data_IF_791958144581
#
_entry.id   IF_791958144581
#
_cell.length_a   1.000
_cell.length_b   1.000
_cell.length_c   1.000
_cell.angle_alpha   90.00
_cell.angle_beta   90.00
_cell.angle_gamma   90.00
#
_symmetry.space_group_name_H-M   'P 1'
#
loop_
_entity.id
_entity.type
_entity.pdbx_description
1 polymer ?
#
# COMPACT_ATOMS: atom_id res chain seq x y z
N UNK A 1 37.65 -6.82 -19.12
CA UNK A 1 37.40 -7.69 -17.58
C UNK A 1 35.64 -7.34 -17.93
N UNK A 2 35.31 -9.23 -18.49
CA UNK A 2 34.04 -9.54 -17.84
C UNK A 2 33.87 -9.78 -16.83
N UNK A 3 32.84 -8.94 -16.16
CA UNK A 3 32.73 -9.06 -14.80
C UNK A 3 31.81 -10.11 -14.77
N UNK A 4 31.93 -11.46 -13.77
CA UNK A 4 31.50 -13.04 -13.73
C UNK A 4 30.03 -12.82 -13.78
N UNK A 5 29.10 -13.56 -14.18
CA UNK A 5 27.72 -13.67 -13.84
C UNK A 5 27.93 -13.67 -12.43
N UNK A 6 26.75 -13.19 -11.86
CA UNK A 6 26.32 -13.24 -10.73
C UNK A 6 25.73 -14.92 -10.33
N UNK A 7 26.58 -15.38 -9.15
CA UNK A 7 25.84 -16.52 -8.83
C UNK A 7 24.35 -17.04 -8.48
N UNK A 8 23.63 -17.35 -8.80
CA UNK A 8 22.07 -17.76 -8.57
C UNK A 8 21.43 -18.42 -7.44
N UNK A 9 20.77 -17.92 -6.84
CA UNK A 9 19.93 -16.82 -6.55
C UNK A 9 20.68 -15.96 -6.15
N UNK A 10 20.53 -14.96 -6.38
CA UNK A 10 21.15 -13.99 -5.47
C UNK A 10 20.53 -13.56 -3.95
N UNK A 11 21.34 -13.71 -2.95
CA UNK A 11 20.85 -13.71 -1.16
C UNK A 11 20.92 -12.16 -1.31
N UNK A 12 19.66 -11.22 -0.99
CA UNK A 12 19.97 -9.97 -0.63
C UNK A 12 18.80 -9.56 0.56
N UNK A 13 19.81 -9.14 1.49
CA UNK A 13 19.71 -8.40 2.55
C UNK A 13 19.10 -6.86 3.21
N UNK A 14 18.60 -6.58 3.96
CA UNK A 14 18.16 -5.35 4.49
C UNK A 14 19.01 -4.18 4.04
N UNK A 15 20.74 -4.47 4.14
CA UNK A 15 21.35 -3.44 3.80
C UNK A 15 21.66 -2.89 2.11
N UNK A 16 21.70 -3.95 1.45
CA UNK A 16 21.57 -3.99 0.15
C UNK A 16 20.28 -3.44 -0.61
N UNK A 17 19.25 -3.68 0.14
CA UNK A 17 17.71 -2.87 -0.30
C UNK A 17 17.75 -1.75 0.24
N UNK A 18 18.31 -1.34 1.38
CA UNK A 18 18.63 -0.05 1.89
C UNK A 18 19.72 0.76 0.42
N UNK A 19 20.40 0.20 0.32
CA UNK A 19 21.26 0.93 -0.68
C UNK A 19 20.44 1.28 -2.17
N UNK A 20 19.96 0.39 -2.61
CA UNK A 20 19.04 0.33 -3.45
C UNK A 20 17.70 1.33 -3.60
N UNK A 21 17.24 1.05 -2.77
CA UNK A 21 16.03 1.49 -2.30
C UNK A 21 16.22 3.35 -3.49
N UNK A 22 16.47 3.95 -3.06
CA UNK A 22 16.35 5.34 -3.52
C UNK A 22 17.05 5.23 -4.86
N UNK A 23 17.60 4.44 -5.65
CA UNK A 23 17.21 4.45 -7.26
C UNK A 23 16.12 3.70 -8.12
N UNK A 24 15.20 3.15 -6.81
CA UNK A 24 14.19 2.09 -7.68
C UNK A 24 12.69 3.59 -7.73
N UNK A 25 12.31 2.83 -9.36
CA UNK A 25 11.02 3.81 -9.69
C UNK A 25 9.93 2.66 -8.89
N UNK A 26 9.56 3.08 -7.70
CA UNK A 26 8.39 2.32 -7.28
C UNK A 26 6.92 3.20 -7.89
N UNK A 27 7.20 3.81 -7.95
CA UNK A 27 5.79 4.67 -8.84
C UNK A 27 5.68 4.28 -10.45
N UNK A 28 6.16 4.42 -11.17
CA UNK A 28 6.02 3.79 -12.92
C UNK A 28 6.08 1.71 -12.46
N UNK A 29 7.33 1.67 -11.07
CA UNK A 29 6.98 -0.20 -11.28
C UNK A 29 5.44 -0.32 -11.22
N UNK A 30 5.26 0.04 -10.42
CA UNK A 30 3.41 -0.26 -9.72
C UNK A 30 2.84 0.34 -10.61
N UNK A 31 2.65 0.89 -11.80
CA UNK A 31 1.56 1.72 -12.41
C UNK A 31 2.33 0.76 -13.94
N UNK A 32 3.47 0.22 -14.15
CA UNK A 32 3.52 -1.00 -15.42
C UNK A 32 2.64 -2.23 -14.80
N UNK A 33 3.05 -2.58 -13.93
CA UNK A 33 2.15 -4.20 -13.18
C UNK A 33 0.93 -3.91 -13.04
N UNK A 34 0.57 -2.83 -12.33
CA UNK A 34 -1.16 -2.67 -12.70
C UNK A 34 -1.60 -2.96 -14.08
N UNK A 35 -1.01 -1.78 -14.82
CA UNK A 35 -1.39 -1.71 -16.46
C UNK A 35 -1.52 -3.44 -17.06
N UNK A 36 -0.56 -3.81 -16.96
CA UNK A 36 -0.42 -5.08 -17.30
C UNK A 36 -0.97 -6.30 -16.48
N UNK A 37 -1.68 -6.03 -15.37
CA UNK A 37 -2.64 -7.01 -14.63
C UNK A 37 -3.96 -6.39 -15.60
N UNK A 38 -3.96 -5.45 -15.38
CA UNK A 38 -5.59 -5.09 -16.25
C UNK A 38 -5.30 -5.39 -17.85
N UNK A 39 -4.34 -6.04 -18.38
CA UNK A 39 -4.05 -6.73 -19.63
C UNK A 39 -4.01 -8.06 -19.59
N UNK A 40 -4.30 -8.50 -18.54
CA UNK A 40 -3.90 -10.16 -19.04
C UNK A 40 -2.43 -10.41 -19.09
N UNK A 41 -1.40 -9.95 -18.49
CA UNK A 41 -0.15 -9.95 -18.81
C UNK A 41 0.33 -9.96 -17.77
N UNK A 42 -0.49 -10.06 -16.37
CA UNK A 42 0.09 -10.26 -14.79
C UNK A 42 -0.65 -11.06 -14.22
N UNK A 43 -0.71 -11.56 -13.35
CA UNK A 43 -1.58 -12.69 -12.31
C UNK A 43 -1.31 -12.64 -11.13
N UNK A 44 -2.43 -12.44 -10.38
CA UNK A 44 -2.41 -12.04 -9.02
C UNK A 44 -3.67 -12.87 -8.32
N UNK A 45 -2.98 -14.01 -7.81
CA UNK A 45 -3.68 -15.24 -7.33
C UNK A 45 -4.28 -14.86 -5.51
N UNK A 46 -5.71 -14.67 -4.79
CA UNK A 46 -5.21 -14.73 -3.30
C UNK A 46 -4.38 -15.36 -2.94
N UNK A 47 -4.27 -14.24 -1.55
CA UNK A 47 -3.07 -14.50 -0.68
C UNK A 47 -3.68 -16.11 0.06
N UNK A 48 -2.86 -16.66 0.67
CA UNK A 48 -3.20 -17.83 1.40
C UNK A 48 -2.38 -17.84 2.97
N UNK A 49 -3.15 -17.92 3.58
CA UNK A 49 -3.19 -17.94 4.94
C UNK A 49 -3.33 -19.63 5.58
N UNK A 50 -1.78 -19.60 6.43
CA UNK A 50 -1.48 -20.83 6.72
C UNK A 50 -1.06 -20.63 7.93
N UNK A 51 -2.07 -20.97 9.25
CA UNK A 51 -2.08 -20.98 10.55
C UNK A 51 -1.54 -21.88 11.01
N UNK A 52 -0.52 -21.53 12.33
CA UNK A 52 0.28 -23.00 12.98
C UNK A 52 -0.57 -23.62 13.75
N UNK A 53 -0.43 -24.99 14.19
CA UNK A 53 -0.69 -25.78 15.25
C UNK A 53 -0.75 -24.64 16.87
N UNK A 54 -1.70 -24.94 17.86
CA UNK A 54 -1.40 -24.25 18.68
C UNK A 54 -1.87 -22.62 18.74
N UNK A 55 -2.02 -22.26 18.06
CA UNK A 55 -2.18 -20.65 17.61
C UNK A 55 -0.63 -19.87 18.02
N UNK A 56 0.63 -20.65 17.49
CA UNK A 56 1.81 -20.41 17.46
C UNK A 56 2.07 -19.03 16.80
N UNK A 57 1.26 -18.80 15.52
CA UNK A 57 1.05 -18.13 14.19
C UNK A 57 0.92 -18.18 13.31
N UNK A 58 1.31 -17.61 12.04
CA UNK A 58 0.85 -18.09 10.26
C UNK A 58 2.06 -17.37 9.74
N UNK A 59 1.72 -18.72 8.67
CA UNK A 59 2.19 -17.64 7.31
C UNK A 59 1.47 -17.32 6.52
N UNK A 60 1.16 -15.64 6.39
CA UNK A 60 0.62 -15.06 4.93
C UNK A 60 1.46 -15.33 3.75
N UNK A 61 0.97 -16.38 2.78
CA UNK A 61 2.05 -16.43 1.55
C UNK A 61 1.43 -15.08 0.15
N UNK A 62 1.74 -14.74 -0.48
CA UNK A 62 1.85 -13.70 -1.30
C UNK A 62 1.90 -14.22 -2.72
N UNK A 63 1.38 -13.97 -3.55
CA UNK A 63 2.08 -14.74 -5.12
C UNK A 63 1.45 -14.02 -6.03
N UNK A 64 2.31 -13.84 -7.46
CA UNK A 64 2.24 -12.83 -8.36
C UNK A 64 2.94 -13.45 -9.58
N UNK A 65 2.84 -13.46 -10.55
CA UNK A 65 3.62 -13.49 -11.80
C UNK A 65 3.27 -12.21 -12.90
N UNK A 66 4.54 -12.38 -13.67
CA UNK A 66 4.71 -11.27 -14.77
C UNK A 66 5.06 -11.66 -16.05
N UNK A 67 4.44 -11.47 -16.51
CA UNK A 67 4.92 -12.27 -17.99
C UNK A 67 5.34 -11.47 -19.03
N UNK A 68 5.81 -9.96 -19.05
CA UNK A 68 6.44 -9.54 -19.72
C UNK A 68 7.81 -9.86 -18.97
N UNK A 69 7.64 -9.46 -17.84
CA UNK A 69 9.23 -10.05 -16.92
C UNK A 69 9.88 -11.21 -16.96
N UNK A 70 9.28 -12.04 -17.47
CA UNK A 70 8.97 -13.56 -17.09
C UNK A 70 9.40 -14.22 -16.08
N UNK A 71 8.69 -13.94 -14.97
CA UNK A 71 9.18 -13.85 -13.68
C UNK A 71 7.76 -14.59 -12.48
N UNK A 72 8.20 -15.04 -11.71
CA UNK A 72 6.78 -15.34 -10.58
C UNK A 72 7.82 -15.45 -9.29
N UNK A 73 6.99 -15.22 -8.54
CA UNK A 73 7.21 -14.61 -7.27
C UNK A 73 6.24 -15.20 -6.08
N UNK A 74 6.95 -15.27 -4.98
CA UNK A 74 6.05 -15.36 -3.11
C UNK A 74 6.94 -14.68 -2.65
N UNK A 75 5.72 -13.70 -2.22
CA UNK A 75 6.68 -13.03 -0.77
C UNK A 75 5.61 -14.25 0.46
N UNK A 76 6.81 -14.61 1.23
CA UNK A 76 6.46 -15.10 2.63
C UNK A 76 6.53 -14.20 3.99
N UNK A 77 5.33 -13.43 4.18
CA UNK A 77 5.17 -13.23 5.87
C UNK A 77 4.48 -13.95 6.88
N UNK A 78 5.58 -14.27 7.39
CA UNK A 78 5.53 -15.23 8.99
C UNK A 78 4.92 -14.00 10.20
N UNK A 79 3.83 -14.65 10.97
CA UNK A 79 3.58 -13.97 12.45
C UNK A 79 3.89 -15.03 12.95
N UNK A 80 5.06 -14.58 14.18
CA UNK A 80 5.34 -15.77 15.05
C UNK A 80 4.90 -15.27 16.52
N UNK A 81 4.59 -15.98 17.15
CA UNK A 81 3.60 -15.73 18.61
C UNK A 81 5.23 -16.03 19.15
N UNK A 82 5.22 -15.04 20.26
CA UNK A 82 6.25 -15.13 20.89
C UNK A 82 5.92 -14.95 22.81
N UNK A 83 6.88 -15.42 23.31
CA UNK A 83 6.74 -14.53 25.30
C UNK A 83 6.58 -13.48 25.17
N UNK A 84 6.70 -12.29 24.54
CA UNK A 84 6.80 -11.17 24.05
C UNK A 84 6.11 -10.12 23.21
N UNK A 85 6.39 -9.51 21.93
CA UNK A 85 6.13 -8.77 20.81
C UNK A 85 6.77 -10.10 20.08
N UNK A 86 5.61 -9.92 18.56
CA UNK A 86 5.04 -10.93 17.79
C UNK A 86 6.60 -10.73 16.47
N UNK A 87 7.10 -11.34 16.34
CA UNK A 87 7.66 -11.47 15.02
C UNK A 87 7.50 -11.24 13.99
N UNK A 88 7.83 -10.45 12.72
CA UNK A 88 6.87 -10.31 11.86
C UNK A 88 7.83 -10.19 10.53
N UNK A 89 8.39 -10.91 9.80
CA UNK A 89 9.43 -10.64 8.86
C UNK A 89 8.75 -10.66 7.82
N UNK A 90 9.18 -10.47 6.41
CA UNK A 90 8.99 -10.79 5.06
C UNK A 90 9.76 -11.22 4.31
N UNK A 91 10.52 -12.41 3.51
CA UNK A 91 10.79 -12.01 2.38
C UNK A 91 10.41 -12.69 0.91
N UNK A 92 10.60 -12.00 0.12
CA UNK A 92 10.33 -12.77 -1.07
C UNK A 92 11.55 -13.06 -2.14
N UNK A 93 10.94 -14.39 -2.61
CA UNK A 93 11.53 -15.29 -3.90
C UNK A 93 11.06 -15.02 -5.06
N UNK A 94 12.18 -14.94 -5.75
CA UNK A 94 11.82 -14.69 -7.23
C UNK A 94 12.32 -16.25 -8.19
N UNK A 95 11.69 -16.45 -9.15
CA UNK A 95 11.89 -18.16 -10.27
C UNK A 95 11.78 -17.01 -11.51
N UNK A 96 12.32 -17.82 -12.31
CA UNK A 96 12.34 -17.89 -13.60
C UNK A 96 11.66 -18.50 -14.49
N UNK A 97 10.26 -17.94 -15.13
CA UNK A 97 8.99 -18.48 -16.04
C UNK A 97 9.71 -19.31 -17.29
N UNK A 98 11.33 -18.67 -17.70
CA UNK A 98 11.63 -19.24 -18.92
C UNK A 98 12.43 -20.88 -18.64
N UNK A 99 13.22 -20.59 -17.26
CA UNK A 99 14.13 -21.91 -16.59
C UNK A 99 13.77 -22.56 -15.29
N UNK A 100 12.78 -22.02 -14.68
CA UNK A 100 11.94 -22.33 -13.19
C UNK A 100 13.36 -22.49 -12.32
N UNK A 101 14.18 -21.58 -12.89
CA UNK A 101 15.57 -21.48 -11.77
C UNK A 101 15.69 -20.45 -10.38
N UNK A 102 15.48 -20.01 -9.45
CA UNK A 102 15.52 -19.37 -8.32
C UNK A 102 16.38 -18.09 -8.76
N UNK A 103 15.49 -16.97 -9.13
CA UNK A 103 16.79 -15.74 -9.69
C UNK A 103 17.30 -14.75 -7.90
N UNK A 104 16.18 -14.89 -7.02
CA UNK A 104 16.51 -13.90 -6.16
C UNK A 104 16.13 -14.13 -4.54
N UNK A 105 16.68 -14.28 -3.55
CA UNK A 105 15.90 -14.45 -1.92
C UNK A 105 16.56 -12.95 -1.24
N UNK A 106 14.88 -12.37 -1.01
CA UNK A 106 15.47 -10.84 -0.52
C UNK A 106 14.58 -10.75 0.62
N UNK A 107 15.13 -9.89 1.71
CA UNK A 107 14.45 -9.11 2.80
C UNK A 107 13.36 -8.68 1.83
N UNK A 108 12.42 -8.25 2.57
CA UNK A 108 11.16 -7.89 1.93
C UNK A 108 10.39 -6.79 2.94
N UNK A 109 11.04 -6.82 3.87
CA UNK A 109 10.22 -5.46 4.87
C UNK A 109 10.65 -4.03 4.35
N UNK A 110 11.42 -3.65 3.91
CA UNK A 110 11.63 -2.17 3.56
C UNK A 110 10.77 -2.35 2.29
N UNK A 111 10.96 -2.93 1.08
CA UNK A 111 9.90 -3.23 -0.18
C UNK A 111 8.66 -3.25 0.19
N UNK A 112 8.33 -3.97 1.34
CA UNK A 112 6.55 -4.06 1.66
C UNK A 112 6.00 -2.48 1.97
N UNK A 113 7.35 -2.05 2.42
CA UNK A 113 6.98 -0.33 3.09
C UNK A 113 6.64 0.34 1.76
N UNK A 114 7.18 0.34 1.29
CA UNK A 114 7.70 1.31 -0.21
C UNK A 114 6.26 0.86 -1.63
N UNK A 115 6.27 -0.34 -1.42
CA UNK A 115 5.22 -0.67 -2.20
C UNK A 115 4.42 0.02 -1.88
N UNK A 116 3.62 -0.35 -0.68
CA UNK A 116 2.25 -0.10 0.38
C UNK A 116 2.20 1.76 -0.25
N UNK A 117 3.25 1.96 0.00
CA UNK A 117 3.23 3.45 -0.13
C UNK A 117 3.02 4.10 -1.51
N UNK A 118 3.54 3.32 -1.92
CA UNK A 118 3.87 3.78 -3.92
C UNK A 118 2.25 3.61 -4.19
N UNK A 119 1.33 2.03 -3.78
CA UNK A 119 0.28 1.57 -4.41
C UNK A 119 -0.61 2.76 -4.19
N UNK A 120 -0.80 3.34 -2.81
CA UNK A 120 -1.67 4.70 -2.26
C UNK A 120 -1.50 5.93 -3.12
N UNK A 121 0.10 5.87 -3.43
CA UNK A 121 0.17 7.71 -3.87
C UNK A 121 -0.20 6.99 -5.31
N UNK A 122 -0.07 6.07 -6.32
CA UNK A 122 -0.42 5.94 -7.64
C UNK A 122 -2.34 5.95 -7.60
N UNK A 123 -2.87 5.47 -6.81
CA UNK A 123 -4.16 5.55 -6.51
C UNK A 123 -4.95 7.12 -6.56
N UNK A 124 -3.93 7.90 -5.03
CA UNK A 124 -4.09 9.48 -5.06
C UNK A 124 -3.90 9.87 -6.70
N UNK A 125 -2.67 9.82 -7.06
CA UNK A 125 -2.54 10.53 -8.25
C UNK A 125 -3.47 9.95 -9.35
N UNK A 126 -3.94 8.87 -9.66
CA UNK A 126 -5.40 8.96 -10.43
C UNK A 126 -6.78 8.94 -9.96
N UNK A 127 -6.55 9.23 -8.80
CA UNK A 127 -7.80 10.10 -8.45
C UNK A 127 -7.86 10.64 -7.52
N UNK A 128 -6.98 11.73 -6.94
CA UNK A 128 -7.05 12.77 -6.68
C UNK A 128 -7.22 14.06 -7.90
N UNK A 129 -8.30 15.13 -7.32
CA UNK A 129 -7.91 16.67 -8.04
C UNK A 129 -6.80 16.98 -8.95
N UNK A 130 -6.41 17.11 -9.95
CA UNK A 130 -4.98 17.58 -10.18
C UNK A 130 -4.48 18.97 -9.66
N UNK A 131 -5.45 19.97 -9.17
CA UNK A 131 -5.45 21.14 -8.25
C UNK A 131 -5.78 20.79 -6.38
N UNK A 132 -5.85 19.29 -6.11
CA UNK A 132 -5.84 19.12 -4.61
C UNK A 132 -4.32 19.88 -4.36
N UNK A 133 -4.90 20.71 -2.79
CA UNK A 133 -3.74 21.47 -2.31
C UNK A 133 -3.60 21.08 -0.72
N UNK A 134 -4.49 20.02 -0.60
CA UNK A 134 -4.26 19.55 1.14
C UNK A 134 -4.31 18.58 1.33
N UNK A 135 -3.26 18.04 1.68
CA UNK A 135 -3.05 16.56 2.01
C UNK A 135 -2.88 16.75 3.89
N UNK A 136 -3.48 15.24 4.23
CA UNK A 136 -3.65 15.11 5.37
C UNK A 136 -2.89 13.50 5.68
N UNK A 137 -2.17 12.93 6.72
CA UNK A 137 -1.56 11.88 6.91
C UNK A 137 -1.92 11.17 8.38
N UNK A 138 -2.47 10.59 8.15
CA UNK A 138 -2.85 10.18 9.90
C UNK A 138 -2.19 8.66 9.94
N UNK A 139 -0.98 8.76 10.70
CA UNK A 139 0.02 7.35 11.33
C UNK A 139 1.44 8.25 10.90
N UNK A 140 1.96 8.03 12.09
CA UNK A 140 3.71 7.90 11.59
C UNK A 140 4.42 7.10 11.61
N UNK A 141 4.20 5.59 11.64
CA UNK A 141 4.86 4.56 11.79
C UNK A 141 5.69 4.49 10.49
N UNK A 142 6.22 3.41 9.97
CA UNK A 142 7.18 3.23 9.04
C UNK A 142 6.56 3.34 7.83
N UNK A 143 5.63 2.99 7.28
CA UNK A 143 4.50 2.80 5.96
C UNK A 143 3.62 4.08 6.34
N UNK A 144 3.73 5.08 7.19
CA UNK A 144 3.40 6.50 7.09
C UNK A 144 3.93 7.59 6.66
N UNK A 145 5.57 7.47 7.52
CA UNK A 145 7.07 8.37 6.52
C UNK A 145 6.35 7.91 5.14
N UNK A 146 6.17 6.67 5.04
CA UNK A 146 6.93 6.23 3.37
C UNK A 146 5.52 6.25 2.85
N UNK A 147 4.19 6.95 2.87
CA UNK A 147 3.15 7.34 2.43
C UNK A 147 3.46 8.55 1.81
N UNK A 148 3.67 10.06 3.10
CA UNK A 148 4.49 11.39 3.41
C UNK A 148 5.48 11.27 2.10
N UNK A 149 6.32 10.41 1.31
CA UNK A 149 7.61 10.77 1.06
C UNK A 149 7.14 10.66 -0.43
N UNK A 150 6.03 9.59 -0.62
CA UNK A 150 5.24 9.21 -2.23
C UNK A 150 3.91 9.92 -2.51
N UNK A 151 3.88 10.04 -1.43
CA UNK A 151 2.55 11.80 -2.00
C UNK A 151 3.06 13.07 -2.29
N UNK A 152 3.92 13.19 -1.42
CA UNK A 152 4.81 14.92 -1.22
C UNK A 152 4.74 15.13 -2.74
N UNK A 153 5.32 14.57 -3.66
CA UNK A 153 5.66 15.14 -5.04
C UNK A 153 4.49 14.91 -5.84
N UNK A 154 3.57 14.30 -5.41
CA UNK A 154 2.26 14.34 -6.69
C UNK A 154 1.54 15.33 -7.26
N UNK A 155 1.57 16.16 -5.70
CA UNK A 155 0.88 17.26 -6.13
C UNK A 155 2.05 18.79 -5.66
N UNK A 156 1.59 20.75 -6.14
CA UNK A 156 2.17 20.86 -5.28
C UNK A 156 0.92 21.52 -4.21
N UNK A 157 1.41 20.81 -3.10
CA UNK A 157 0.70 20.72 -1.96
C UNK A 157 0.87 22.19 -0.92
N UNK A 158 -0.32 22.69 -0.73
CA UNK A 158 -0.36 24.15 -0.15
C UNK A 158 0.19 23.52 1.52
N UNK A 159 -0.51 22.65 1.94
CA UNK A 159 -0.31 22.33 3.24
C UNK A 159 -0.60 20.45 3.46
N UNK A 160 0.36 20.19 4.26
CA UNK A 160 0.79 18.72 4.21
C UNK A 160 0.63 18.64 5.86
N UNK A 161 -0.81 18.03 6.41
CA UNK A 161 -0.77 18.10 7.95
C UNK A 161 -0.77 16.35 8.26
N UNK A 162 0.01 16.18 9.21
CA UNK A 162 0.30 14.87 9.59
C UNK A 162 -0.17 14.88 11.30
N UNK A 163 -0.70 14.05 11.67
CA UNK A 163 -1.13 13.41 12.18
C UNK A 163 -0.91 11.71 13.09
N UNK A 164 -0.59 11.78 14.33
CA UNK A 164 0.05 10.12 15.34
C UNK A 164 -0.33 10.43 16.48
N UNK A 165 -0.50 9.97 17.55
CA UNK A 165 -0.44 10.22 19.23
C UNK A 165 1.08 10.00 19.15
N UNK A 166 2.46 9.61 18.63
CA UNK A 166 3.24 9.23 18.73
C UNK A 166 4.20 10.96 18.49
N UNK A 167 3.39 11.42 18.13
CA UNK A 167 4.07 13.17 17.61
C UNK A 167 3.63 14.08 18.94
N UNK A 168 2.91 13.62 19.86
CA UNK A 168 2.61 14.97 20.90
C UNK A 168 4.06 14.11 22.04
N UNK A 169 5.32 15.51 22.12
CA UNK A 169 6.18 15.09 22.68
C UNK A 169 7.45 14.17 22.11
N UNK A 170 7.80 14.08 20.93
CA UNK A 170 8.50 13.53 19.79
C UNK A 170 9.25 14.31 19.20
N UNK A 171 10.14 15.24 19.66
CA UNK A 171 11.12 16.05 18.73
C UNK A 171 11.76 15.44 17.85
N UNK A 172 12.32 14.11 17.87
CA UNK A 172 12.92 13.47 16.87
C UNK A 172 11.68 13.15 15.68
N UNK A 173 10.74 12.48 15.96
CA UNK A 173 9.44 12.21 14.91
C UNK A 173 8.83 13.78 14.09
N UNK A 174 9.34 14.55 15.19
CA UNK A 174 8.90 15.95 14.20
C UNK A 174 9.75 16.60 12.88
N UNK A 175 11.01 16.30 13.67
CA UNK A 175 12.27 16.99 13.07
C UNK A 175 12.28 15.84 11.80
N UNK A 176 12.05 14.96 12.26
CA UNK A 176 12.17 13.82 10.70
C UNK A 176 11.15 13.91 9.65
N UNK A 177 9.63 14.53 9.88
CA UNK A 177 8.56 15.13 9.38
C UNK A 177 8.90 16.13 8.58
N UNK A 178 9.73 17.37 9.05
CA UNK A 178 10.32 18.39 8.71
C UNK A 178 10.96 17.97 7.39
N UNK A 179 12.00 17.08 8.20
CA UNK A 179 13.25 16.09 6.91
C UNK A 179 12.90 16.02 5.65
N UNK A 180 11.85 15.06 5.67
CA UNK A 180 10.81 14.29 4.87
C UNK A 180 10.34 15.37 3.53
N UNK A 181 9.58 16.41 4.35
CA UNK A 181 9.22 17.68 3.71
C UNK A 181 9.08 18.71 4.75
N UNK A 182 9.42 20.10 4.05
CA UNK A 182 9.16 20.99 4.94
C UNK A 182 8.01 21.54 4.82
N UNK A 183 6.93 21.19 3.90
CA UNK A 183 5.46 21.96 4.41
C UNK A 183 4.81 20.85 5.47
N UNK A 184 5.32 19.46 5.71
CA UNK A 184 4.81 18.76 6.63
C UNK A 184 4.59 19.31 7.87
N UNK A 185 3.26 19.26 8.40
CA UNK A 185 3.16 20.22 10.03
C UNK A 185 2.43 19.14 11.13
N UNK A 186 2.99 18.96 11.79
CA UNK A 186 2.30 18.11 12.94
C UNK A 186 0.66 19.05 13.32
N UNK A 187 -0.38 18.12 13.46
CA UNK A 187 -1.66 18.21 14.06
C UNK A 187 -1.80 17.65 15.33
N UNK A 188 -2.56 18.47 16.18
CA UNK A 188 -2.84 18.10 17.49
C UNK A 188 -3.92 17.01 17.20
N UNK A 189 -4.84 16.74 16.43
CA UNK A 189 -5.72 15.68 16.48
C UNK A 189 -6.10 15.14 14.98
N UNK A 190 -6.84 14.43 15.32
CA UNK A 190 -7.66 13.49 13.76
C UNK A 190 -8.29 14.94 13.35
N UNK A 191 -8.94 15.37 13.79
CA UNK A 191 -10.08 16.29 13.11
C UNK A 191 -9.12 17.82 12.69
N UNK A 192 -8.73 18.00 13.44
CA UNK A 192 -7.96 19.30 12.95
C UNK A 192 -6.47 18.71 12.14
N UNK A 193 -6.72 17.80 11.47
CA UNK A 193 -5.89 17.16 10.66
C UNK A 193 -6.07 16.98 9.25
N UNK A 194 -7.38 16.42 9.07
CA UNK A 194 -8.17 16.16 8.13
C UNK A 194 -8.85 17.21 7.70
N UNK A 195 -9.26 18.70 8.24
CA UNK A 195 -10.27 19.52 8.44
C UNK A 195 -9.20 20.19 6.85
N UNK A 196 -10.71 20.33 6.02
CA UNK A 196 -10.55 21.04 5.00
C UNK A 196 -9.33 20.09 3.98
N UNK A 197 -9.38 18.68 4.17
CA UNK A 197 -8.24 17.80 3.31
C UNK A 197 -8.77 17.90 1.64
N UNK A 198 -8.08 17.65 0.63
CA UNK A 198 -8.25 17.18 -0.49
C UNK A 198 -8.38 15.69 -0.62
N UNK A 199 -7.04 15.68 -0.02
CA UNK A 199 -6.79 13.75 0.06
C UNK A 199 -6.43 13.96 1.69
N UNK A 200 -6.79 12.45 2.40
CA UNK A 200 -6.57 12.04 3.38
C UNK A 200 -6.13 10.08 3.25
N UNK A 201 -4.59 10.09 3.81
CA UNK A 201 -4.31 8.95 4.01
C UNK A 201 -4.34 8.34 5.33
N UNK A 202 -5.11 7.28 5.21
CA UNK A 202 -5.02 6.93 6.57
C UNK A 202 -4.37 5.61 6.57
N UNK A 203 -3.13 5.48 7.79
CA UNK A 203 -1.75 4.68 7.49
C UNK A 203 -1.71 4.38 9.26
N UNK A 204 -2.96 3.79 9.60
CA UNK A 204 -2.89 3.74 11.30
C UNK A 204 -2.90 1.93 11.28
N UNK A 205 -2.71 1.23 12.86
CA UNK A 205 -3.29 -0.14 13.15
C UNK A 205 -4.17 0.03 13.96
N UNK A 206 -5.29 1.01 13.44
CA UNK A 206 -6.73 0.82 14.01
C UNK A 206 -7.07 -0.11 13.63
N UNK A 207 -8.01 -1.15 14.27
CA UNK A 207 -9.24 -2.08 14.52
C UNK A 207 -10.51 -1.66 14.26
N UNK A 208 -10.58 -0.03 14.29
CA UNK A 208 -12.06 0.63 14.40
C UNK A 208 -11.50 2.00 13.44
N UNK A 209 -13.00 2.57 13.59
CA UNK A 209 -12.73 4.18 12.74
C UNK A 209 -12.08 5.14 12.88
N UNK A 210 -11.01 5.67 12.13
CA UNK A 210 -10.63 6.76 12.74
C UNK A 210 -11.12 7.92 12.47
N UNK A 211 -12.08 7.72 11.29
CA UNK A 211 -12.46 8.94 10.80
C UNK A 211 -14.26 8.36 11.62
N UNK A 212 -14.65 9.71 11.46
CA UNK A 212 -16.07 9.52 12.56
C UNK A 212 -16.62 11.31 11.49
N UNK A 213 -18.34 11.03 11.48
CA UNK A 213 -19.39 11.98 11.32
C UNK A 213 -19.06 13.04 11.68
N UNK A 214 -18.90 13.77 10.43
CA UNK A 214 -18.80 15.45 10.28
C UNK A 214 -17.26 15.91 10.85
N UNK A 215 -16.22 14.72 11.29
CA UNK A 215 -15.07 15.51 10.42
C UNK A 215 -14.41 15.60 9.02
N UNK A 216 -15.25 15.50 7.71
CA UNK A 216 -14.76 15.77 6.76
C UNK A 216 -15.97 16.34 5.79
N UNK A 217 -15.27 18.12 5.92
CA UNK A 217 -16.74 19.19 6.03
C UNK A 217 -16.97 19.31 4.32
N UNK A 218 -16.16 18.90 3.54
CA UNK A 218 -16.49 18.50 1.76
C UNK A 218 -15.57 17.16 1.80
N UNK A 219 -16.18 16.80 -0.07
CA UNK A 219 -15.57 15.97 -0.81
C UNK A 219 -14.11 16.11 -0.73
N UNK A 220 -13.62 14.54 -0.23
CA UNK A 220 -12.21 14.30 -0.25
C UNK A 220 -12.03 13.24 -0.56
N UNK A 221 -10.68 12.63 -0.80
CA UNK A 221 -10.56 11.00 -1.36
C UNK A 221 -9.63 10.35 -0.20
N UNK A 222 -10.69 9.80 0.25
CA UNK A 222 -9.81 8.70 1.57
C UNK A 222 -9.06 7.32 1.21
N UNK A 223 -8.30 6.98 1.28
CA UNK A 223 -7.48 5.85 1.45
C UNK A 223 -6.99 5.40 2.31
N UNK A 224 -6.99 4.18 2.40
CA UNK A 224 -6.86 3.41 3.52
C UNK A 224 -6.27 2.54 3.48
N UNK A 225 -5.07 1.42 4.06
CA UNK A 225 -4.70 0.50 4.22
C UNK A 225 -5.18 -0.89 5.38
N UNK A 226 -5.38 0.31 6.42
CA UNK A 226 -5.49 -0.95 7.45
C UNK A 226 -4.17 -2.06 8.18
N UNK A 227 -5.10 -3.11 8.95
CA UNK A 227 -4.02 -4.06 9.04
C UNK A 227 -4.62 -5.23 8.48
N UNK A 228 -4.14 -6.41 8.62
CA UNK A 228 -4.26 -7.55 8.00
C UNK A 228 -5.34 -8.59 9.47
N UNK A 229 -5.44 -7.83 10.51
CA UNK A 229 -6.49 -8.36 11.41
C UNK A 229 -8.02 -8.36 11.04
N UNK A 230 -8.15 -9.58 10.98
CA UNK A 230 -9.84 -9.92 10.38
C UNK A 230 -10.64 -8.46 10.68
N UNK A 231 -11.56 -8.36 10.04
CA UNK A 231 -12.80 -7.23 10.52
C UNK A 231 -12.16 -5.97 10.44
N UNK A 232 -10.67 -5.63 10.52
CA UNK A 232 -9.88 -4.45 10.79
C UNK A 232 -10.76 -3.20 9.54
N UNK A 233 -10.93 -2.39 10.40
CA UNK A 233 -11.00 -1.02 9.43
C UNK A 233 -10.58 0.03 9.79
N UNK A 234 -10.43 0.99 8.99
CA UNK A 234 -10.09 2.49 9.36
C UNK A 234 -11.09 3.59 9.14
N UNK A 235 -12.10 3.69 8.28
CA UNK A 235 -13.54 4.06 8.82
C UNK A 235 -14.70 3.64 8.74
N UNK A 236 -15.96 4.10 8.68
CA UNK A 236 -16.80 3.40 9.08
C UNK A 236 -17.86 2.96 8.20
N UNK A 237 -18.15 0.98 8.43
CA UNK A 237 -18.49 0.52 7.20
C UNK A 237 -20.02 1.09 6.66
N UNK A 238 -20.77 1.96 7.34
CA UNK A 238 -21.80 2.85 6.94
C UNK A 238 -21.67 3.97 5.79
N UNK A 239 -20.28 4.20 5.45
CA UNK A 239 -20.09 5.35 4.72
C UNK A 239 -19.90 5.00 3.36
N UNK A 240 -19.64 3.59 2.86
CA UNK A 240 -19.48 2.92 1.76
C UNK A 240 -20.82 3.03 1.04
N UNK A 241 -22.19 3.26 1.01
CA UNK A 241 -22.80 3.54 0.69
C UNK A 241 -23.09 4.44 -0.29
N UNK A 242 -22.58 5.78 0.20
CA UNK A 242 -23.05 6.88 -0.28
C UNK A 242 -21.33 7.36 -0.54
N UNK A 243 -20.46 6.78 -0.77
CA UNK A 243 -18.92 7.00 -1.45
C UNK A 243 -18.45 6.54 -3.00
N UNK A 244 -17.75 7.23 -3.25
CA UNK A 244 -17.08 6.50 -4.91
C UNK A 244 -16.10 5.73 -4.67
N UNK A 245 -16.24 4.32 -4.56
CA UNK A 245 -15.34 3.14 -3.99
C UNK A 245 -14.65 2.46 -5.16
N UNK A 246 -13.62 2.85 -4.61
CA UNK A 246 -12.43 2.38 -5.66
C UNK A 246 -11.04 1.17 -4.04
N UNK A 247 -10.72 0.07 -5.27
CA UNK A 247 -9.89 -0.15 -4.50
C UNK A 247 -8.37 -0.88 -5.29
N UNK A 248 -7.46 -1.73 -4.48
CA UNK A 248 -6.46 -2.17 -5.52
C UNK A 248 -6.99 -3.34 -6.28
N UNK A 249 -7.50 -3.82 -6.17
CA UNK A 249 -7.96 -5.04 -7.02
C UNK A 249 -9.26 -5.59 -6.63
N UNK A 250 -10.45 -5.68 -7.65
CA UNK A 250 -11.79 -5.98 -7.41
C UNK A 250 -11.99 -7.26 -6.90
N UNK A 251 -11.23 -8.29 -7.90
CA UNK A 251 -11.35 -9.80 -7.38
C UNK A 251 -10.79 -10.42 -5.96
N UNK A 252 -10.18 -9.32 -5.48
CA UNK A 252 -9.80 -9.88 -4.15
C UNK A 252 -10.24 -8.67 -2.50
N UNK A 253 -10.04 -8.21 -2.99
CA UNK A 253 -10.21 -6.59 -2.39
C UNK A 253 -11.21 -7.31 -0.91
N UNK A 254 -12.54 -7.12 -1.70
CA UNK A 254 -13.98 -7.18 -1.14
C UNK A 254 -14.15 -8.29 -0.45
N UNK A 255 -13.07 -9.32 -0.42
CA UNK A 255 -13.53 -10.24 0.75
C UNK A 255 -12.25 -10.03 1.33
N UNK A 256 -11.54 -9.13 1.52
CA UNK A 256 -10.52 -9.39 2.66
C UNK A 256 -10.76 -8.25 3.52
N UNK A 257 -11.07 -6.85 2.88
CA UNK A 257 -11.34 -5.51 3.74
C UNK A 257 -12.50 -5.91 4.23
N UNK A 258 -12.55 -5.54 5.74
CA UNK A 258 -13.41 -5.48 6.83
C UNK A 258 -14.44 -4.86 6.73
N UNK A 259 -14.11 -3.24 6.06
CA UNK A 259 -15.45 -2.41 6.02
C UNK A 259 -16.07 -3.09 4.85
N UNK A 260 -15.40 -3.49 3.80
CA UNK A 260 -16.64 -3.85 2.65
C UNK A 260 -17.40 -5.58 3.35
N UNK A 261 -16.68 -6.04 3.72
CA UNK A 261 -17.38 -7.36 4.32
C UNK A 261 -18.61 -6.83 5.70
N UNK A 262 -18.35 -5.55 6.26
CA UNK A 262 -19.36 -4.84 7.24
C UNK A 262 -20.66 -4.76 6.68
N UNK A 263 -20.03 -3.20 5.54
CA UNK A 263 -21.25 -2.49 4.57
C UNK A 263 -21.94 -3.60 4.12
N UNK A 264 -21.68 -4.80 3.49
CA UNK A 264 -22.06 -5.71 2.48
C UNK A 264 -23.67 -6.57 3.44
N UNK A 265 -22.72 -6.68 5.03
CA UNK A 265 -23.61 -7.57 5.34
C UNK A 265 -24.32 -6.42 6.60
N UNK A 266 -24.63 -5.72 6.70
CA UNK A 266 -25.19 -4.40 7.93
C UNK A 266 -25.15 -3.62 7.17
N UNK A 267 -25.20 -2.63 5.94
CA UNK A 267 -25.31 -1.75 5.38
C UNK A 267 -25.76 -2.21 4.18
N UNK A 268 -26.28 -3.03 2.96
CA UNK A 268 -26.63 -2.77 2.03
C UNK A 268 -26.35 -2.43 1.11
N UNK A 269 -24.78 -2.52 1.21
CA UNK A 269 -23.58 -2.31 0.41
C UNK A 269 -23.71 -3.56 -0.50
N UNK A 270 -23.12 -3.40 -2.12
CA UNK A 270 -22.91 -4.42 -3.00
C UNK A 270 -21.62 -4.11 -3.40
N UNK A 271 -21.18 -5.07 -4.02
CA UNK A 271 -19.55 -5.34 -4.41
C UNK A 271 -19.39 -5.00 -5.47
N UNK A 272 -20.39 -4.73 -6.21
CA UNK A 272 -20.69 -3.85 -7.80
C UNK A 272 -20.59 -2.63 -7.84
N UNK A 273 -20.64 -1.98 -6.38
CA UNK A 273 -20.42 -0.88 -6.80
C UNK A 273 -19.47 -0.35 -6.40
N UNK A 274 -18.24 -1.22 -6.44
CA UNK A 274 -16.80 -0.63 -6.60
C UNK A 274 -16.68 0.16 -8.05
N UNK A 275 -16.62 1.81 -8.30
CA UNK A 275 -16.33 2.27 -9.47
C UNK A 275 -15.08 1.53 -10.38
N UNK A 276 -14.01 1.09 -9.77
CA UNK A 276 -13.14 1.03 -10.32
C UNK A 276 -11.86 0.76 -9.62
N UNK A 277 -10.58 -0.49 -9.86
CA UNK A 277 -9.99 -0.78 -9.55
C UNK A 277 -8.44 -0.07 -9.84
N UNK A 278 -7.29 -0.31 -9.28
CA UNK A 278 -5.92 0.22 -10.03
C UNK A 278 -5.61 -0.27 -11.49
N UNK A 279 -5.69 -1.44 -11.63
CA UNK A 279 -5.66 -1.96 -13.30
C UNK A 279 -6.70 -0.83 -14.41
N UNK A 280 -8.30 -0.54 -13.59
CA UNK A 280 -9.09 -0.09 -14.77
C UNK A 280 -8.35 1.34 -14.71
N UNK A 281 -7.78 1.79 -13.18
CA UNK A 281 -8.12 3.56 -13.01
C UNK A 281 -6.20 3.61 -13.91
N UNK A 282 -5.60 2.93 -14.05
CA UNK A 282 -4.06 3.22 -14.56
C UNK A 282 -4.29 3.46 -15.77
N UNK A 283 -5.67 2.82 -16.25
CA UNK A 283 -5.43 2.60 -17.81
C UNK A 283 -6.78 3.52 -18.61
N UNK A 284 -7.32 4.11 -17.41
CA UNK A 284 -8.53 5.34 -17.61
C UNK A 284 -9.64 4.44 -17.87
N UNK A 285 -9.93 2.68 -17.87
CA UNK A 285 -10.69 2.18 -18.03
C UNK A 285 -12.12 1.95 -17.09
N UNK A 286 -11.88 3.05 -16.10
CA UNK A 286 -13.35 3.22 -15.12
C UNK A 286 -13.76 4.68 -15.19
N UNK A 287 -14.75 5.28 -14.84
CA UNK A 287 -15.19 6.68 -13.92
C UNK A 287 -13.87 7.10 -12.96
N UNK A 288 -14.31 8.06 -13.52
CA UNK A 288 -13.45 9.27 -12.28
C UNK A 288 -14.55 9.47 -11.03
N UNK A 289 -13.91 9.90 -10.17
CA UNK A 289 -14.85 10.27 -8.62
C UNK A 289 -15.25 11.13 -9.56
N UNK A 290 -17.01 10.97 -8.62
CA UNK A 290 -17.94 12.19 -8.97
C UNK A 290 -17.48 13.53 -8.48
N UNK A 291 -16.84 13.66 -7.39
CA UNK A 291 -16.56 15.08 -6.61
C UNK A 291 -17.61 15.77 -5.99
N UNK A 292 -19.12 14.91 -6.11
CA UNK A 292 -20.03 15.49 -5.44
C UNK A 292 -20.34 14.84 -3.95
N UNK A 293 -19.63 13.87 -3.71
CA UNK A 293 -19.07 12.84 -2.70
C UNK A 293 -17.62 12.72 -2.08
N UNK A 294 -17.57 11.83 -1.33
CA UNK A 294 -15.92 11.38 -0.46
C UNK A 294 -15.73 10.16 -1.57
N UNK A 295 -14.39 9.84 -1.58
CA UNK A 295 -14.02 9.10 -2.89
C UNK A 295 -13.16 8.03 -1.49
N UNK A 296 -13.00 6.72 -1.65
CA UNK A 296 -12.80 5.97 -0.88
C UNK A 296 -11.60 5.10 -2.16
N UNK A 297 -10.44 4.50 -1.48
CA UNK A 297 -9.60 3.84 -1.88
C UNK A 297 -9.32 3.41 -0.70
N UNK A 298 -9.31 1.67 -1.38
CA UNK A 298 -8.60 0.46 -0.11
C UNK A 298 -7.68 -0.24 -0.65
N UNK A 299 -6.50 -0.23 -0.20
CA UNK A 299 -5.55 -1.35 -0.73
C UNK A 299 -5.13 -2.31 0.55
N UNK A 300 -5.59 -3.52 0.12
CA UNK A 300 -4.92 -4.92 1.22
C UNK A 300 -3.69 -5.04 0.85
N UNK A 301 -3.29 -4.67 -0.01
CA UNK A 301 -1.63 -5.16 -0.51
C UNK A 301 -1.46 -6.76 -1.59
N UNK A 302 -1.39 -6.31 -2.57
CA UNK A 302 -1.50 -7.56 -3.41
C UNK A 302 0.48 -8.05 -3.27
N UNK A 303 0.25 -9.69 -4.06
CA UNK A 303 1.41 -9.93 -3.61
C UNK A 303 1.62 -9.71 -5.41
N UNK A 304 1.45 -9.34 -6.22
CA UNK A 304 2.30 -8.79 -7.50
C UNK A 304 2.73 -7.66 -6.96
N UNK A 305 2.36 -6.42 -6.44
CA UNK A 305 3.51 -5.25 -5.70
C UNK A 305 5.01 -6.21 -5.14
N UNK A 306 4.22 -6.67 -4.52
CA UNK A 306 6.00 -7.46 -4.10
C UNK A 306 6.68 -7.87 -4.88
N UNK A 307 6.04 -9.05 -5.77
CA UNK A 307 6.95 -9.36 -7.05
C UNK A 307 7.25 -8.34 -7.96
N UNK A 308 6.38 -7.51 -8.43
CA UNK A 308 7.22 -6.44 -9.61
C UNK A 308 8.20 -5.32 -8.08
N UNK A 309 8.12 -4.98 -7.31
CA UNK A 309 9.17 -4.28 -6.90
C UNK A 309 10.31 -4.79 -6.13
N UNK A 310 10.24 -6.71 -6.24
CA UNK A 310 11.20 -7.20 -5.98
C UNK A 310 12.77 -7.48 -7.38
N UNK A 311 11.21 -7.60 -8.35
CA UNK A 311 12.03 -7.68 -9.51
C UNK A 311 13.12 -6.25 -9.79
N UNK A 312 11.88 -5.15 -10.01
CA UNK A 312 12.66 -3.71 -9.82
C UNK A 312 14.24 -3.82 -9.34
N UNK A 313 14.39 -4.61 -7.92
CA UNK A 313 15.13 -4.76 -7.40
C UNK A 313 16.63 -5.62 -7.86
N UNK A 314 15.73 -6.52 -8.18
CA UNK A 314 16.84 -8.00 -9.01
C UNK A 314 17.64 -7.37 -10.17
N UNK A 315 16.36 -6.11 -11.09
CA UNK A 315 17.16 -5.54 -12.20
C UNK A 315 18.29 -4.75 -11.52
N UNK A 316 17.41 -3.93 -10.53
CA UNK A 316 18.62 -2.73 -10.37
C UNK A 316 20.25 -4.13 -10.03
N UNK A 317 20.45 -5.02 -9.18
CA UNK A 317 21.55 -5.22 -9.09
C UNK A 317 22.17 -6.18 -10.15
N UNK A 318 21.46 -6.53 -11.08
CA UNK A 318 22.20 -7.17 -12.11
C UNK A 318 22.37 -6.65 -13.15
N UNK A 319 21.69 -5.57 -13.62
CA UNK A 319 22.40 -4.31 -14.35
C UNK A 319 23.82 -4.03 -14.06
N UNK A 320 25.10 -4.19 -15.35
CA UNK A 320 26.46 -4.01 -15.39
C UNK A 320 26.16 -2.71 -15.18
#
# INVERSE_FOLDING_TARGET
MTQAAPTLPLTVDDAMVRAALPSLDVLGTLRRMFAALGQARAVQPPQTLTLFPGQAGDFITYLGALADEQVFGAKLSPYIVTGGKPVVTAWTALMSMRTGQPLMWCDAQRLTIERTAGTTALAVDCLAPGDAKRLAVIGTGAVGLAHLRHAAALRDWETIRVHSPALAGNAAMRAELARLDPRARPADSVDACVRDADVVMLCTSSGVPVLGDGMLTRPALVTSISTNVAQAHEIPPAWLPDMDVYCDYRHTTPASAGEMQRAVAEHGWRVERIAGDLPALVQRACPAPSRTRHAFFRSIGLGLEDVAIAHALYTHLTRA
#
